data_IF_169840921391
#
_entry.id   IF_169840921391
#
_cell.length_a   1.000
_cell.length_b   1.000
_cell.length_c   1.000
_cell.angle_alpha   90.00
_cell.angle_beta   90.00
_cell.angle_gamma   90.00
#
_symmetry.space_group_name_H-M   'P 1'
#
loop_
_entity.id
_entity.type
_entity.pdbx_description
1 polymer ?
#
# COMPACT_ATOMS: atom_id res chain seq x y z
N UNK A 1 -7.62 17.95 1.92
CA UNK A 1 -7.00 16.45 1.79
C UNK A 1 -6.34 16.70 0.01
N UNK A 2 -4.56 16.50 0.17
CA UNK A 2 -3.55 16.62 -0.44
C UNK A 2 -3.32 15.42 -1.12
N UNK A 3 -3.13 15.17 -2.32
CA UNK A 3 -2.62 14.04 -2.56
C UNK A 3 -1.38 13.80 -3.93
N UNK A 4 -0.44 13.31 -3.46
CA UNK A 4 0.60 13.21 -3.99
C UNK A 4 0.64 11.94 -4.67
N UNK A 5 0.74 11.68 -6.38
CA UNK A 5 1.39 10.56 -7.12
C UNK A 5 2.42 10.55 -7.41
N UNK A 6 2.82 9.47 -7.53
CA UNK A 6 4.37 9.15 -8.08
C UNK A 6 4.94 7.81 -8.59
N UNK A 7 5.42 7.56 -9.67
CA UNK A 7 5.24 5.90 -9.91
C UNK A 7 6.48 5.34 -9.50
N UNK A 8 6.32 4.14 -8.74
CA UNK A 8 7.60 3.13 -8.22
C UNK A 8 8.00 1.66 -9.31
N UNK A 9 9.24 1.56 -9.18
CA UNK A 9 9.66 -0.13 -9.99
C UNK A 9 10.30 -0.72 -8.93
N UNK A 10 9.73 -1.82 -8.46
CA UNK A 10 10.19 -2.91 -8.00
C UNK A 10 11.50 -3.47 -8.43
N UNK A 11 12.06 -3.58 -7.30
CA UNK A 11 13.32 -4.88 -7.98
C UNK A 11 13.22 -5.83 -8.91
N UNK A 12 11.79 -6.46 -8.77
CA UNK A 12 11.27 -7.33 -9.75
C UNK A 12 10.46 -6.99 -11.07
N UNK A 13 11.19 -5.28 -11.23
CA UNK A 13 10.19 -5.30 -12.46
C UNK A 13 8.66 -5.35 -12.62
N UNK A 14 8.23 -4.99 -11.12
CA UNK A 14 6.93 -4.54 -11.02
C UNK A 14 6.59 -3.00 -10.93
N UNK A 15 5.51 -2.75 -11.69
CA UNK A 15 5.58 -1.25 -11.66
C UNK A 15 4.16 -0.73 -10.94
N UNK A 16 4.41 0.11 -9.47
CA UNK A 16 3.77 0.44 -8.56
C UNK A 16 3.30 1.88 -8.88
N UNK A 17 2.35 2.43 -8.19
CA UNK A 17 1.49 3.90 -8.45
C UNK A 17 1.58 4.05 -6.76
N UNK A 18 2.39 4.90 -6.33
CA UNK A 18 2.31 5.29 -5.10
C UNK A 18 1.71 6.43 -5.41
N UNK A 19 0.65 6.48 -4.25
CA UNK A 19 -0.41 7.90 -3.76
C UNK A 19 -0.23 7.93 -2.19
N UNK A 20 0.48 9.98 -2.28
CA UNK A 20 0.75 9.83 -0.39
C UNK A 20 -0.18 10.76 -0.41
N UNK A 21 -1.18 10.53 0.71
CA UNK A 21 -2.79 11.18 0.61
C UNK A 21 -2.79 11.94 2.43
N UNK A 22 -2.97 12.90 2.59
CA UNK A 22 -2.87 13.56 4.01
C UNK A 22 -4.34 14.18 3.89
N UNK A 23 -4.75 13.53 4.79
CA UNK A 23 -6.28 13.69 5.14
C UNK A 23 -6.83 14.29 7.00
N UNK A 24 -7.80 15.11 7.02
CA UNK A 24 -8.63 14.90 8.29
C UNK A 24 -9.20 14.15 8.45
N UNK A 25 -10.03 13.60 9.52
CA UNK A 25 -11.56 13.20 9.95
C UNK A 25 -12.29 13.21 9.05
N UNK A 26 -12.93 14.44 9.05
CA UNK A 26 -13.80 14.73 7.90
C UNK A 26 -13.60 14.58 6.38
N UNK A 27 -12.61 14.38 6.54
CA UNK A 27 -12.28 14.08 4.38
C UNK A 27 -12.07 12.47 4.25
N UNK A 28 -12.54 11.43 5.52
CA UNK A 28 -12.68 10.03 5.46
C UNK A 28 -13.54 9.47 3.95
N UNK A 29 -14.56 9.90 4.11
CA UNK A 29 -15.41 9.51 3.03
C UNK A 29 -14.87 10.06 1.74
N UNK A 30 -13.86 10.89 1.29
CA UNK A 30 -13.52 10.88 0.19
C UNK A 30 -12.25 10.07 -0.17
N UNK A 31 -11.66 8.99 0.80
CA UNK A 31 -11.24 7.76 0.53
C UNK A 31 -12.13 6.81 -0.65
N UNK A 32 -13.51 6.80 -0.53
CA UNK A 32 -14.49 5.80 -1.16
C UNK A 32 -14.52 6.23 -2.69
N UNK A 33 -14.00 7.61 -2.64
CA UNK A 33 -14.51 8.38 -4.41
C UNK A 33 -13.35 8.04 -5.09
N UNK A 34 -12.62 7.51 -4.69
CA UNK A 34 -10.94 8.11 -5.15
C UNK A 34 -10.47 6.67 -6.07
N UNK A 35 -10.10 7.08 -7.18
CA UNK A 35 -9.82 6.23 -8.08
C UNK A 35 -8.51 5.78 -8.06
N UNK A 36 -8.43 4.72 -7.39
CA UNK A 36 -6.85 4.07 -6.93
C UNK A 36 -6.40 3.32 -7.89
N UNK A 37 -7.22 2.46 -8.80
CA UNK A 37 -6.67 1.22 -9.63
C UNK A 37 -7.27 1.51 -10.86
N UNK A 38 -6.79 1.43 -12.44
CA UNK A 38 -8.13 0.96 -12.99
C UNK A 38 -8.80 -0.39 -13.28
N UNK A 39 -8.29 -0.99 -12.44
CA UNK A 39 -9.29 -2.13 -11.74
C UNK A 39 -10.44 -1.80 -10.73
N UNK A 40 -11.45 -1.64 -11.19
CA UNK A 40 -12.87 -1.44 -10.04
C UNK A 40 -12.72 -2.08 -8.61
N UNK A 41 -12.52 -3.75 -8.71
CA UNK A 41 -12.30 -4.91 -7.54
C UNK A 41 -10.94 -3.67 -6.92
N UNK A 42 -9.76 -4.17 -7.89
CA UNK A 42 -8.23 -3.53 -7.13
C UNK A 42 -8.97 -1.92 -6.59
N UNK A 43 -9.41 -1.00 -7.02
CA UNK A 43 -9.41 0.03 -6.34
C UNK A 43 -10.98 0.19 -4.98
N UNK A 44 -11.27 -0.66 -4.83
CA UNK A 44 -12.34 -0.84 -4.07
C UNK A 44 -11.53 -1.60 -2.55
N UNK A 45 -10.78 -2.56 -2.92
CA UNK A 45 -9.83 -3.16 -1.83
C UNK A 45 -9.19 -2.54 -1.45
N UNK A 46 -8.26 -1.32 -2.15
CA UNK A 46 -7.66 -0.57 -2.04
C UNK A 46 -8.19 0.81 -0.68
N UNK A 47 -9.47 1.21 -1.28
CA UNK A 47 -10.41 2.22 -0.35
C UNK A 47 -10.98 1.47 0.63
N UNK A 48 -11.23 0.15 1.15
CA UNK A 48 -11.44 -0.50 2.29
C UNK A 48 -10.28 -0.88 3.16
N UNK A 49 -9.17 -1.07 2.40
CA UNK A 49 -7.72 -0.89 3.22
C UNK A 49 -7.20 0.14 3.71
N UNK A 50 -7.35 1.71 3.21
CA UNK A 50 -7.23 2.81 3.62
C UNK A 50 -8.15 3.63 4.63
N UNK A 51 -9.17 3.21 4.62
CA UNK A 51 -10.16 3.44 5.63
C UNK A 51 -9.94 2.53 6.95
N UNK A 52 -9.94 1.10 6.81
CA UNK A 52 -9.50 0.15 7.61
C UNK A 52 -8.04 0.94 8.61
N UNK A 53 -7.40 1.29 7.70
CA UNK A 53 -6.19 1.49 8.09
C UNK A 53 -6.04 3.28 9.10
N UNK A 54 -6.63 4.37 8.39
CA UNK A 54 -7.58 5.28 8.55
C UNK A 54 -8.21 5.43 9.88
N UNK A 55 -9.09 4.73 10.18
CA UNK A 55 -9.92 4.38 11.14
C UNK A 55 -9.12 3.46 12.61
N UNK A 56 -8.05 2.43 12.48
CA UNK A 56 -6.95 1.99 13.15
C UNK A 56 -6.39 3.18 14.06
N UNK A 57 -5.90 3.93 12.83
CA UNK A 57 -4.70 4.90 13.05
C UNK A 57 -5.37 6.32 13.77
N UNK A 58 -6.13 6.55 14.00
CA UNK A 58 -7.38 7.47 14.38
C UNK A 58 -6.98 8.07 15.74
N UNK A 59 -6.09 8.44 16.47
CA UNK A 59 -6.09 8.82 17.40
C UNK A 59 -6.04 10.67 17.64
N UNK A 60 -7.30 10.69 18.06
CA UNK A 60 -7.80 12.28 18.48
C UNK A 60 -7.66 13.36 17.90
N UNK A 61 -7.80 13.10 16.40
CA UNK A 61 -8.63 14.31 15.61
C UNK A 61 -7.33 15.30 14.60
N UNK A 62 -5.83 14.35 14.63
CA UNK A 62 -5.15 14.69 13.66
C UNK A 62 -5.16 14.05 12.85
N UNK A 63 -4.39 15.13 11.61
CA UNK A 63 -3.86 14.67 10.10
C UNK A 63 -3.87 13.31 10.10
N UNK A 64 -3.62 12.40 9.17
CA UNK A 64 -3.20 11.06 9.18
C UNK A 64 -2.15 11.36 7.85
N UNK A 65 -1.36 10.51 7.11
CA UNK A 65 -0.99 10.35 6.14
C UNK A 65 -0.91 8.72 5.69
N UNK A 66 -1.58 8.92 4.65
CA UNK A 66 -2.07 7.27 3.67
C UNK A 66 -1.02 7.31 3.12
N UNK A 67 0.23 6.35 2.91
CA UNK A 67 0.82 6.17 1.93
C UNK A 67 0.09 4.59 0.81
N UNK A 68 -0.46 4.88 0.13
CA UNK A 68 -1.33 3.92 -0.89
C UNK A 68 -0.09 3.27 -2.35
N UNK A 69 0.28 2.09 -2.09
CA UNK A 69 1.12 1.25 -3.42
C UNK A 69 -0.24 0.73 -3.87
N UNK A 70 0.12 0.57 -5.21
CA UNK A 70 -0.94 -0.70 -6.36
C UNK A 70 -0.02 -0.73 -7.16
N UNK A 71 0.10 -2.07 -7.72
CA UNK A 71 0.96 -2.50 -8.95
C UNK A 71 -0.13 -2.24 -10.15
N UNK A 72 0.58 -2.74 -10.93
CA UNK A 72 0.04 -2.69 -12.23
C UNK A 72 -0.60 -4.34 -12.04
N UNK A 73 -2.03 -4.78 -12.93
CA UNK A 73 -1.58 -5.88 -13.14
C UNK A 73 -0.49 -7.29 -13.28
N UNK A 74 -0.09 -8.04 -12.53
CA UNK A 74 1.23 -8.99 -13.05
C UNK A 74 1.42 -9.31 -13.93
N UNK A 75 2.40 -9.29 -14.93
CA UNK A 75 2.40 -9.84 -15.98
C UNK A 75 2.54 -11.75 -15.77
N UNK A 76 2.36 -12.22 -16.27
CA UNK A 76 2.66 -14.00 -15.85
C UNK A 76 4.10 -14.12 -15.87
N UNK A 77 5.20 -13.46 -16.69
CA UNK A 77 6.27 -13.82 -16.20
C UNK A 77 6.98 -12.73 -15.32
N UNK A 78 6.63 -11.67 -14.57
CA UNK A 78 6.37 -11.40 -12.85
C UNK A 78 6.00 -12.23 -12.13
N UNK A 79 4.52 -12.87 -12.00
CA UNK A 79 3.78 -13.75 -11.11
C UNK A 79 4.72 -14.97 -11.03
N UNK A 80 5.48 -15.48 -12.31
CA UNK A 80 6.53 -16.98 -11.61
C UNK A 80 7.54 -16.41 -11.62
N UNK A 81 7.75 -15.11 -11.60
CA UNK A 81 9.62 -14.98 -11.46
C UNK A 81 8.98 -14.44 -9.40
N UNK A 82 8.36 -14.22 -9.07
CA UNK A 82 7.90 -14.32 -7.92
C UNK A 82 7.78 -15.29 -7.16
N UNK A 83 7.04 -16.33 -7.66
CA UNK A 83 6.90 -17.33 -7.26
C UNK A 83 8.33 -18.60 -6.91
N UNK A 84 8.96 -18.55 -7.93
CA UNK A 84 10.15 -19.40 -8.20
C UNK A 84 10.86 -19.07 -7.13
N UNK A 85 11.14 -17.28 -6.61
CA UNK A 85 11.52 -16.63 -6.05
C UNK A 85 11.41 -16.84 -4.52
N UNK A 86 10.33 -17.36 -3.93
CA UNK A 86 9.74 -17.14 -3.01
C UNK A 86 9.34 -16.25 -2.17
N UNK A 87 9.09 -15.18 -3.14
CA UNK A 87 8.87 -13.47 -2.63
C UNK A 87 7.84 -13.21 -1.82
N UNK A 88 7.69 -12.71 -0.64
CA UNK A 88 6.43 -12.70 -0.34
C UNK A 88 5.82 -11.83 -0.53
N UNK A 89 5.03 -10.94 -0.47
CA UNK A 89 4.39 -9.62 0.15
C UNK A 89 5.63 -8.94 0.49
N UNK A 90 5.57 -8.77 1.80
CA UNK A 90 6.33 -8.11 2.35
C UNK A 90 7.79 -7.91 1.74
N UNK A 91 8.62 -8.58 1.00
CA UNK A 91 9.54 -8.65 0.31
C UNK A 91 9.30 -7.65 -0.52
N UNK A 92 7.88 -8.18 -1.50
CA UNK A 92 8.16 -6.87 -2.78
C UNK A 92 8.00 -5.62 -1.80
N UNK A 93 6.99 -5.38 -0.95
CA UNK A 93 6.65 -3.74 -0.20
C UNK A 93 8.27 -3.00 0.61
N UNK A 94 8.53 -4.13 0.90
CA UNK A 94 10.09 -3.65 1.93
C UNK A 94 11.09 -2.90 0.70
N UNK A 95 10.74 -3.70 -0.06
CA UNK A 95 11.89 -3.55 -1.55
C UNK A 95 11.41 -2.03 -1.88
N UNK A 96 10.10 -1.85 -2.23
CA UNK A 96 9.59 -0.46 -2.70
C UNK A 96 9.74 1.04 -1.79
N UNK A 97 9.43 0.72 -0.32
CA UNK A 97 9.81 1.35 0.82
C UNK A 97 11.19 1.92 0.72
N UNK A 98 12.56 1.31 0.65
CA UNK A 98 13.50 1.65 0.16
C UNK A 98 13.93 2.44 -1.11
N UNK A 99 13.17 1.94 -2.34
CA UNK A 99 13.62 3.19 -3.29
C UNK A 99 12.76 4.07 -3.30
N UNK A 100 11.47 4.58 -2.90
CA UNK A 100 10.15 5.29 -2.36
C UNK A 100 10.98 6.61 -1.18
N UNK A 101 11.72 6.12 -0.21
CA UNK A 101 12.70 6.61 0.49
C UNK A 101 13.72 7.34 -0.14
N UNK A 102 14.41 7.04 -1.24
CA UNK A 102 15.06 7.71 -1.62
C UNK A 102 15.05 8.76 -3.12
N UNK A 103 13.60 8.63 -3.38
CA UNK A 103 12.99 9.41 -4.68
C UNK A 103 12.12 10.34 -3.94
N UNK A 104 11.77 10.24 -2.99
CA UNK A 104 10.66 11.14 -2.20
C UNK A 104 11.77 12.30 -1.59
N UNK A 105 11.67 13.68 -1.77
CA UNK A 105 12.24 14.89 -1.77
C UNK A 105 11.95 14.85 -0.07
N UNK A 106 13.09 15.58 0.70
CA UNK A 106 12.44 15.77 2.75
C UNK A 106 11.59 16.24 2.80
N UNK A 107 10.56 16.81 2.12
CA UNK A 107 9.82 18.32 2.89
C UNK A 107 8.52 17.29 3.53
N UNK A 108 7.89 15.91 3.14
CA UNK A 108 7.01 15.46 3.68
C UNK A 108 7.07 14.76 4.81
N UNK A 109 7.57 15.40 5.19
CA UNK A 109 8.12 15.07 7.08
C UNK A 109 7.71 13.39 7.33
N UNK A 110 8.42 12.83 6.48
CA UNK A 110 8.59 11.33 6.55
C UNK A 110 9.54 11.11 7.57
N UNK A 111 8.84 10.63 8.99
CA UNK A 111 9.65 10.07 10.01
C UNK A 111 10.64 9.19 9.40
N UNK A 112 11.61 8.95 8.89
CA UNK A 112 12.77 8.03 8.91
C UNK A 112 12.88 7.35 9.77
N UNK A 113 12.31 6.40 9.85
CA UNK A 113 13.29 5.30 11.24
C UNK A 113 12.54 4.44 11.68
N UNK A 114 10.84 4.06 10.63
CA UNK A 114 10.27 2.85 11.42
C UNK A 114 9.99 1.81 10.59
N UNK A 115 10.82 0.04 11.53
CA UNK A 115 10.14 -0.86 11.38
C UNK A 115 9.21 -1.38 10.81
N UNK A 116 9.18 -1.47 9.50
CA UNK A 116 7.88 -2.11 8.69
C UNK A 116 7.30 -3.61 9.76
N UNK A 117 6.81 -3.46 11.05
CA UNK A 117 6.13 -4.84 11.81
C UNK A 117 4.73 -5.29 10.50
N UNK A 118 5.55 -6.43 9.40
CA UNK A 118 4.91 -6.81 8.61
C UNK A 118 3.07 -7.26 8.84
N UNK A 119 2.64 -7.30 8.48
CA UNK A 119 1.13 -7.65 8.06
C UNK A 119 1.21 -9.11 8.02
N UNK A 120 0.86 -9.91 8.91
CA UNK A 120 0.68 -11.45 9.36
C UNK A 120 0.24 -11.72 7.01
N UNK A 121 0.63 -12.33 6.97
CA UNK A 121 0.53 -13.60 5.95
C UNK A 121 1.80 -14.63 5.93
N UNK A 122 2.22 -15.30 6.40
CA UNK A 122 3.08 -16.35 7.01
C UNK A 122 3.13 -17.45 5.54
N UNK A 123 2.42 -17.55 5.22
CA UNK A 123 2.14 -18.56 4.09
C UNK A 123 3.16 -17.63 2.78
N UNK A 124 3.67 -18.40 1.75
CA UNK A 124 4.29 -17.83 0.30
C UNK A 124 2.95 -17.83 -0.60
N UNK A 125 2.38 -16.40 -0.44
CA UNK A 125 1.33 -16.54 -1.63
C UNK A 125 1.97 -17.30 -3.47
N UNK A 126 1.16 -18.30 -3.77
CA UNK A 126 0.92 -17.88 -5.00
C UNK A 126 0.65 -16.69 -5.93
N UNK A 127 1.10 -16.51 -6.88
CA UNK A 127 0.80 -15.03 -7.42
C UNK A 127 0.46 -15.72 -8.81
N UNK A 128 -0.32 -14.98 -9.64
CA UNK A 128 -0.60 -15.19 -10.94
C UNK A 128 -1.28 -14.14 -11.59
N UNK A 129 -0.74 -14.35 -12.75
CA UNK A 129 -1.32 -12.91 -13.69
C UNK A 129 -2.30 -12.39 -13.92
N UNK A 130 -1.73 -11.06 -13.36
CA UNK A 130 -3.11 -10.31 -13.31
C UNK A 130 -3.57 -10.40 -12.23
N UNK A 131 -2.81 -10.85 -11.05
CA UNK A 131 -2.69 -10.20 -9.29
C UNK A 131 -2.40 -9.03 -9.28
N UNK A 132 -3.00 -7.89 -8.51
CA UNK A 132 -3.09 -6.65 -8.54
C UNK A 132 -2.38 -6.33 -6.84
N UNK A 133 -0.82 -6.49 -6.47
CA UNK A 133 -0.53 -6.44 -5.62
C UNK A 133 -0.82 -4.68 -4.79
N UNK A 134 -1.37 -4.71 -3.42
CA UNK A 134 -1.49 -3.76 -2.83
C UNK A 134 -1.03 -3.67 -1.34
N UNK A 135 -0.99 -2.26 -0.98
CA UNK A 135 -0.14 -1.81 0.25
C UNK A 135 -0.64 -0.50 1.07
N UNK A 136 -1.20 -0.23 2.19
CA UNK A 136 -1.27 0.96 2.47
C UNK A 136 -0.88 1.03 4.06
N UNK A 137 -0.24 1.78 4.34
CA UNK A 137 0.78 2.70 5.30
C UNK A 137 0.09 4.07 6.10
N UNK A 138 -0.28 3.57 7.07
CA UNK A 138 -1.13 4.99 7.54
C UNK A 138 0.10 5.40 8.49
N UNK A 139 0.70 6.40 9.11
CA UNK A 139 1.49 7.07 9.59
C UNK A 139 0.69 8.53 10.25
N UNK A 140 1.01 8.80 11.61
CA UNK A 140 0.28 9.64 12.41
C UNK A 140 1.49 10.66 12.97
N UNK A 141 1.16 11.64 13.20
CA UNK A 141 2.30 12.76 14.06
C UNK A 141 2.04 12.44 15.45
N UNK A 142 2.32 11.91 16.60
CA UNK A 142 2.41 12.36 17.90
C UNK A 142 1.06 11.44 19.00
N UNK A 143 1.04 11.66 19.91
CA UNK A 143 -0.29 11.14 20.70
C UNK A 143 -0.30 9.98 20.98
N UNK A 144 -0.97 9.03 22.28
CA UNK A 144 -1.35 7.88 22.62
C UNK A 144 -1.75 6.98 21.87
N UNK A 145 -1.28 5.69 20.92
CA UNK A 145 -1.64 5.03 19.99
C UNK A 145 -0.96 4.74 19.02
N UNK A 146 -1.38 3.88 18.24
CA UNK A 146 -0.15 3.54 17.00
C UNK A 146 -0.13 4.53 16.02
N UNK A 147 1.37 4.89 15.91
CA UNK A 147 1.93 5.88 15.32
C UNK A 147 2.33 5.77 13.54
N UNK A 148 2.25 4.43 14.12
CA UNK A 148 2.61 3.80 12.40
C UNK A 148 1.54 2.63 11.98
N UNK A 149 0.96 2.19 10.95
CA UNK A 149 0.52 0.97 10.44
C UNK A 149 0.69 -0.02 9.28
N UNK A 150 0.42 -0.37 8.83
CA UNK A 150 0.81 -1.27 7.11
C UNK A 150 -0.17 -2.16 7.09
N UNK A 151 -0.79 -2.55 6.02
CA UNK A 151 -1.76 -3.38 5.97
C UNK A 151 -1.11 -3.94 4.30
N UNK A 152 -1.30 -5.19 3.69
CA UNK A 152 -0.96 -5.15 2.22
C UNK A 152 -1.90 -6.66 1.77
N UNK A 153 -2.38 -6.96 0.82
CA UNK A 153 -2.88 -8.10 0.71
C UNK A 153 -3.03 -7.79 -1.25
N UNK A 154 -3.04 -9.02 -1.37
CA UNK A 154 -2.99 -9.65 -2.89
C UNK A 154 -4.43 -9.46 -3.92
N UNK A 155 -5.14 -8.81 -4.61
CA UNK A 155 -6.35 -9.28 -5.18
C UNK A 155 -6.59 -10.05 -6.31
N UNK A 156 -6.73 -10.74 -6.47
CA UNK A 156 -7.24 -11.68 -7.78
C UNK A 156 -7.32 -11.01 -8.42
N UNK A 157 -6.49 -11.18 -10.11
CA UNK A 157 -7.81 -11.55 -10.97
C UNK A 157 -8.91 -11.83 -11.31
N UNK A 158 -8.83 -13.28 -10.98
CA UNK A 158 -9.84 -14.20 -11.07
C UNK A 158 -10.54 -14.18 -10.29
N UNK A 159 -12.00 -13.95 -10.45
CA UNK A 159 -13.18 -14.66 -8.48
C UNK A 159 -13.23 -15.70 -8.63
N UNK A 160 -11.93 -16.14 -8.10
CA UNK A 160 -12.27 -17.74 -7.32
C UNK A 160 -11.93 -17.45 -5.98
N UNK A 161 -12.64 -18.20 -5.07
CA UNK A 161 -12.70 -18.38 -3.55
C UNK A 161 -11.73 -19.56 -3.65
N UNK A 162 -11.37 -19.75 -2.84
CA UNK A 162 -10.96 -21.30 -2.34
C UNK A 162 -10.97 -20.90 -0.85
#
# INVERSE_FOLDING_TARGET
MDIERTHVHSQHGINFSLAIIRLAWAERSRLLHMKYCPSAKASHAVADLAIEIFDRMQATDRACVLKVFVSLPLTRTQADSLNQQRVTIAGVIGGLAAVAGKRINTFVGIGSGLAVRWATQQSLPTYHAGDVIISVEGEVSGGIGPQHSVTSQIVPSVGEPA
#
